data_IF_460987507370
#
_entry.id   IF_460987507370
#
_cell.length_a   1.000
_cell.length_b   1.000
_cell.length_c   1.000
_cell.angle_alpha   90.00
_cell.angle_beta   90.00
_cell.angle_gamma   90.00
#
_symmetry.space_group_name_H-M   'P 1'
#
loop_
_entity.id
_entity.type
_entity.pdbx_description
1 polymer ?
#
# COMPACT_ATOMS: atom_id res chain seq x y z
N UNK A 1 -10.06 0.25 15.40
CA UNK A 1 -8.68 0.80 15.69
C UNK A 1 -7.66 -0.07 15.44
N UNK A 2 -6.59 0.23 15.76
CA UNK A 2 -5.65 -0.33 14.96
C UNK A 2 -4.32 -0.49 15.69
N UNK A 3 -3.82 -1.29 16.11
CA UNK A 3 -2.27 -1.35 17.12
C UNK A 3 -1.54 -1.66 16.44
N UNK A 4 -0.76 -0.64 16.51
CA UNK A 4 0.89 -0.48 15.12
C UNK A 4 1.80 -0.51 16.23
N UNK A 5 2.67 -1.49 16.10
CA UNK A 5 4.33 -1.25 16.30
C UNK A 5 5.36 -0.79 15.78
N UNK A 6 6.14 0.51 16.26
CA UNK A 6 6.80 1.25 15.75
C UNK A 6 8.42 0.55 16.52
N UNK A 7 9.52 0.53 15.70
CA UNK A 7 11.03 0.18 15.77
C UNK A 7 11.07 1.93 16.34
N UNK A 8 11.48 2.11 17.82
CA UNK A 8 12.06 3.81 18.11
C UNK A 8 13.30 4.55 17.61
N UNK A 9 14.35 3.70 17.19
CA UNK A 9 15.21 4.18 16.52
C UNK A 9 14.71 4.51 14.70
N UNK A 10 14.13 3.71 13.92
CA UNK A 10 13.11 4.07 12.59
C UNK A 10 12.65 5.14 12.95
N UNK A 11 11.49 5.21 13.83
CA UNK A 11 10.55 6.09 14.53
C UNK A 11 11.03 7.90 14.55
N UNK A 12 11.92 8.05 14.90
CA UNK A 12 13.15 8.93 15.96
C UNK A 12 13.73 9.52 14.47
N UNK A 13 14.35 8.86 14.22
CA UNK A 13 15.06 8.81 12.78
C UNK A 13 14.79 9.26 11.73
N UNK A 14 13.12 9.27 11.43
CA UNK A 14 12.55 9.52 10.44
C UNK A 14 11.83 11.09 10.32
N UNK A 15 11.73 11.42 12.50
CA UNK A 15 10.93 12.68 13.14
C UNK A 15 12.19 13.19 13.04
N UNK A 16 13.64 13.35 12.83
CA UNK A 16 15.12 13.95 12.87
C UNK A 16 14.85 14.56 13.93
N UNK A 17 14.59 13.70 15.52
CA UNK A 17 14.45 13.84 16.97
C UNK A 17 14.71 12.67 17.69
N UNK A 18 15.47 12.51 18.77
CA UNK A 18 15.19 11.45 19.29
C UNK A 18 13.78 12.27 20.48
N UNK A 19 13.30 10.78 21.01
CA UNK A 19 12.17 11.14 21.90
C UNK A 19 12.74 10.69 23.34
N UNK A 20 11.88 11.29 24.21
CA UNK A 20 12.04 11.26 25.78
C UNK A 20 10.54 9.99 25.86
N UNK A 21 10.96 9.37 26.72
CA UNK A 21 9.07 8.69 27.62
C UNK A 21 7.82 9.56 27.42
N UNK A 22 8.17 10.44 28.35
CA UNK A 22 7.22 11.71 28.03
C UNK A 22 6.90 12.30 26.82
N UNK A 23 7.73 12.46 25.85
CA UNK A 23 7.25 12.59 24.50
C UNK A 23 6.43 11.70 24.13
N UNK A 24 6.51 10.54 24.07
CA UNK A 24 5.19 9.35 23.92
C UNK A 24 3.97 9.26 24.59
N UNK A 25 4.23 9.18 25.99
CA UNK A 25 3.21 8.78 27.06
C UNK A 25 2.13 10.10 27.27
N UNK A 26 2.68 11.49 26.95
CA UNK A 26 2.19 12.59 27.07
C UNK A 26 1.46 13.66 26.00
N UNK A 27 2.80 13.95 25.08
CA UNK A 27 3.02 14.14 23.96
C UNK A 27 1.95 13.59 23.32
N UNK A 28 3.18 13.26 22.29
CA UNK A 28 2.34 12.18 20.92
C UNK A 28 0.85 11.58 21.23
N UNK A 29 0.43 11.20 22.23
CA UNK A 29 -1.31 10.54 22.54
C UNK A 29 -2.17 11.74 22.55
N UNK A 30 -1.80 13.04 22.91
CA UNK A 30 -2.45 14.23 22.29
C UNK A 30 -2.83 14.42 20.73
N UNK A 31 -2.40 13.52 19.90
CA UNK A 31 -2.60 13.38 18.60
C UNK A 31 -4.15 12.28 18.37
N UNK A 32 -4.12 11.92 19.72
CA UNK A 32 -5.42 10.88 19.58
C UNK A 32 -4.94 9.38 19.32
N UNK A 33 -3.84 9.22 19.69
CA UNK A 33 -3.14 7.42 19.17
C UNK A 33 -2.96 7.23 20.55
N UNK A 34 -3.62 6.62 21.39
CA UNK A 34 -2.94 6.03 23.14
C UNK A 34 -1.97 5.26 22.77
N UNK A 35 -1.25 5.25 24.06
CA UNK A 35 -0.12 4.51 23.86
C UNK A 35 -0.15 3.00 24.74
N UNK A 36 -0.46 2.19 24.21
CA UNK A 36 -0.35 0.71 24.35
C UNK A 36 0.70 -0.02 25.28
N UNK A 37 2.09 -0.01 24.78
CA UNK A 37 3.27 -0.15 25.08
C UNK A 37 4.41 0.57 24.59
N UNK A 38 5.32 0.18 26.11
CA UNK A 38 6.10 1.24 25.68
C UNK A 38 7.42 0.50 25.70
N UNK A 39 8.47 -0.13 24.99
CA UNK A 39 9.99 -0.60 25.25
C UNK A 39 11.48 0.21 24.97
N UNK A 40 12.32 -0.60 25.25
CA UNK A 40 13.29 0.18 24.86
C UNK A 40 13.48 0.44 23.59
N UNK A 41 12.70 -0.39 22.44
CA UNK A 41 13.56 -0.57 21.25
C UNK A 41 12.05 -0.43 20.36
N UNK A 42 10.82 -0.76 21.04
CA UNK A 42 9.55 -0.36 20.64
C UNK A 42 8.63 0.35 21.08
N UNK A 43 7.89 1.07 20.34
CA UNK A 43 6.51 1.55 20.74
C UNK A 43 5.38 1.19 20.07
N UNK A 44 3.92 0.53 20.73
CA UNK A 44 2.84 0.52 20.66
C UNK A 44 1.52 1.38 20.47
N UNK A 45 1.13 2.03 19.40
CA UNK A 45 0.04 2.94 19.86
C UNK A 45 -1.17 2.52 18.34
N UNK A 46 -2.06 3.04 19.07
CA UNK A 46 -3.30 2.55 18.89
C UNK A 46 -3.47 3.59 17.64
N UNK A 47 -4.16 3.33 16.36
CA UNK A 47 -4.09 4.43 14.96
C UNK A 47 -5.66 4.12 14.87
N UNK A 48 -6.20 5.40 14.64
CA UNK A 48 -7.81 5.73 14.61
C UNK A 48 -8.54 5.81 13.08
N UNK A 49 -9.10 4.69 12.38
CA UNK A 49 -9.55 4.29 11.38
C UNK A 49 -9.64 5.47 10.56
N UNK A 50 -9.88 6.98 10.97
CA UNK A 50 -10.02 7.97 10.45
C UNK A 50 -8.59 8.52 10.02
N UNK A 51 -7.59 8.07 10.27
CA UNK A 51 -6.03 8.56 9.70
C UNK A 51 -4.85 7.26 9.38
N UNK A 52 -5.89 6.66 8.66
CA UNK A 52 -4.61 5.32 8.07
C UNK A 52 -3.60 6.16 7.47
N UNK A 53 -2.81 6.97 6.86
CA UNK A 53 -1.87 7.57 6.71
C UNK A 53 -1.24 7.22 8.12
N UNK A 54 -1.26 7.05 9.61
CA UNK A 54 -0.57 6.90 10.32
C UNK A 54 -0.57 5.44 10.60
N UNK A 55 -1.09 4.41 10.02
CA UNK A 55 -1.07 2.83 10.00
C UNK A 55 0.89 2.53 9.80
N UNK A 56 1.42 3.48 9.02
CA UNK A 56 3.06 3.64 8.82
C UNK A 56 3.87 4.08 9.82
N UNK A 57 5.27 3.77 9.92
CA UNK A 57 6.31 4.53 10.88
C UNK A 57 6.55 5.87 9.90
N UNK A 58 6.50 5.77 8.74
CA UNK A 58 7.26 7.43 7.91
C UNK A 58 5.65 7.97 8.36
N UNK A 59 4.09 7.61 7.88
CA UNK A 59 3.16 8.60 8.02
C UNK A 59 3.05 9.53 9.23
N UNK A 60 2.85 8.10 10.63
CA UNK A 60 2.90 8.51 12.11
C UNK A 60 4.40 9.44 12.43
N UNK A 61 5.67 9.34 12.04
CA UNK A 61 6.92 10.40 11.97
C UNK A 61 6.51 11.53 11.03
N UNK A 62 5.60 11.72 10.14
CA UNK A 62 5.21 13.25 9.23
C UNK A 62 3.89 13.79 10.24
N UNK A 63 3.11 12.99 10.94
CA UNK A 63 2.17 13.27 11.71
C UNK A 63 2.60 14.08 12.87
N UNK A 64 3.66 13.03 13.72
CA UNK A 64 4.64 13.60 14.77
C UNK A 64 5.74 14.91 14.99
N UNK A 65 5.96 15.07 13.37
CA UNK A 65 6.57 16.15 12.74
C UNK A 65 6.06 17.49 13.00
N UNK A 66 4.69 17.13 12.16
CA UNK A 66 3.80 18.38 12.38
C UNK A 66 3.44 19.00 13.57
N UNK A 67 2.94 18.07 14.46
CA UNK A 67 2.21 18.23 15.55
C UNK A 67 3.50 18.72 16.91
N UNK A 68 4.63 18.19 16.62
CA UNK A 68 6.10 18.98 17.28
C UNK A 68 6.66 20.56 17.08
N UNK A 69 5.95 20.50 15.81
CA UNK A 69 6.39 21.91 15.52
C UNK A 69 7.85 21.85 14.72
N UNK A 70 8.30 20.85 14.44
CA UNK A 70 9.41 20.20 13.50
C UNK A 70 9.46 20.80 11.93
N UNK A 71 8.24 19.52 11.30
CA UNK A 71 7.98 20.36 9.95
C UNK A 71 6.52 20.41 10.02
N UNK A 72 6.01 22.16 9.71
CA UNK A 72 4.64 22.33 9.59
C UNK A 72 4.06 22.23 8.52
N UNK A 73 5.22 22.31 7.77
CA UNK A 73 5.03 23.03 5.88
C UNK A 73 3.95 21.33 5.61
N UNK A 74 2.73 21.55 4.68
CA UNK A 74 2.34 20.29 4.25
C UNK A 74 3.08 19.65 3.39
N UNK A 75 3.54 18.30 3.14
CA UNK A 75 4.55 17.56 2.30
C UNK A 75 4.00 18.00 0.54
N UNK A 76 4.94 18.10 0.08
CA UNK A 76 4.37 17.43 -1.44
C UNK A 76 5.16 16.23 -2.23
N UNK A 77 4.53 15.74 -2.73
CA UNK A 77 5.10 14.16 -3.43
C UNK A 77 5.21 14.67 -4.70
N UNK A 78 6.75 14.84 -5.66
CA UNK A 78 7.02 14.68 -6.84
C UNK A 78 6.15 13.72 -7.50
N UNK A 79 5.08 13.49 -8.69
CA UNK A 79 4.83 12.21 -9.15
C UNK A 79 5.70 12.21 -10.42
N UNK A 80 6.22 11.86 -11.24
CA UNK A 80 7.17 11.73 -12.36
C UNK A 80 6.54 11.12 -13.36
N UNK A 81 6.41 11.40 -14.50
CA UNK A 81 5.99 10.63 -15.65
C UNK A 81 7.03 9.29 -15.92
N UNK A 82 6.07 8.70 -16.30
CA UNK A 82 6.14 6.93 -16.44
C UNK A 82 5.77 6.40 -17.84
N UNK A 83 7.15 5.67 -18.60
CA UNK A 83 6.65 4.79 -19.54
C UNK A 83 6.04 3.42 -19.48
N UNK A 84 4.87 3.57 -17.92
CA UNK A 84 4.72 2.08 -18.26
C UNK A 84 3.04 1.80 -18.21
N UNK A 85 2.56 0.82 -18.96
CA UNK A 85 1.58 0.44 -19.07
C UNK A 85 1.03 -0.55 -18.79
N UNK A 86 -0.45 -0.51 -18.24
CA UNK A 86 -1.12 -1.33 -17.51
C UNK A 86 -2.56 -1.87 -18.15
N UNK A 87 -2.62 -2.80 -19.40
CA UNK A 87 -3.98 -2.86 -20.08
C UNK A 87 -5.13 -4.00 -19.11
N UNK A 88 -5.96 -3.40 -19.12
CA UNK A 88 -7.29 -4.13 -18.08
C UNK A 88 -8.55 -4.32 -19.66
N UNK A 89 -8.77 -6.39 -19.01
CA UNK A 89 -9.46 -6.67 -20.09
C UNK A 89 -10.92 -6.29 -19.83
N UNK A 90 -11.49 -6.62 -20.39
CA UNK A 90 -13.09 -6.22 -20.88
C UNK A 90 -13.58 -7.22 -19.51
N UNK A 91 -13.17 -8.66 -19.77
CA UNK A 91 -13.92 -9.62 -18.85
C UNK A 91 -14.06 -9.32 -17.31
N UNK A 92 -13.08 -8.23 -17.17
CA UNK A 92 -12.68 -8.05 -15.30
C UNK A 92 -13.58 -6.67 -14.70
N UNK A 93 -14.30 -5.95 -15.73
CA UNK A 93 -15.58 -4.80 -15.69
C UNK A 93 -16.06 -5.29 -14.38
N UNK A 94 -16.95 -6.20 -14.37
CA UNK A 94 -18.07 -6.53 -13.79
C UNK A 94 -17.61 -7.69 -12.35
N UNK A 95 -16.11 -7.44 -12.08
CA UNK A 95 -15.86 -8.47 -11.17
C UNK A 95 -15.11 -7.27 -9.87
N UNK A 96 -13.73 -6.85 -10.46
CA UNK A 96 -12.79 -5.93 -9.55
C UNK A 96 -12.05 -5.15 -10.61
N UNK A 97 -13.07 -4.02 -10.81
CA UNK A 97 -12.93 -3.03 -11.96
C UNK A 97 -11.91 -2.03 -11.56
N UNK A 98 -11.45 -1.66 -10.35
CA UNK A 98 -10.85 -0.31 -9.85
C UNK A 98 -9.67 -0.97 -10.04
N UNK A 99 -8.61 -0.87 -10.71
CA UNK A 99 -6.80 -1.10 -10.60
C UNK A 99 -6.20 -0.02 -10.53
N UNK A 100 -5.63 0.35 -9.34
CA UNK A 100 -4.70 1.74 -9.22
C UNK A 100 -3.50 1.07 -9.51
N UNK A 101 -2.12 1.79 -10.01
CA UNK A 101 -0.59 1.67 -9.96
C UNK A 101 -0.01 2.73 -9.93
N UNK A 102 1.11 2.65 -8.99
CA UNK A 102 2.44 3.25 -8.97
C UNK A 102 3.79 2.69 -9.22
N UNK A 103 5.04 3.16 -9.96
CA UNK A 103 6.25 2.65 -9.93
C UNK A 103 6.60 3.67 -9.18
N UNK A 104 7.64 2.61 -7.67
CA UNK A 104 8.64 3.41 -7.26
C UNK A 104 9.75 3.23 -7.55
N UNK A 105 10.60 4.23 -7.04
CA UNK A 105 12.33 3.86 -7.68
C UNK A 105 13.27 4.29 -6.86
N UNK A 106 14.70 3.86 -6.84
CA UNK A 106 15.23 4.14 -5.76
C UNK A 106 15.30 4.06 -4.53
N UNK A 107 14.55 2.59 -4.19
CA UNK A 107 14.45 2.47 -2.73
C UNK A 107 15.52 1.87 -1.85
N UNK A 108 15.30 1.75 -1.11
CA UNK A 108 16.66 1.63 0.05
C UNK A 108 16.17 0.81 1.37
N UNK A 109 15.89 -0.40 1.37
CA UNK A 109 15.13 -1.30 2.31
C UNK A 109 16.36 -1.55 2.94
N UNK A 110 16.24 -1.95 4.26
CA UNK A 110 16.53 -2.74 5.45
C UNK A 110 15.95 -3.79 6.08
N UNK A 111 15.98 -4.65 6.81
CA UNK A 111 15.30 -5.51 7.18
C UNK A 111 14.19 -4.66 8.06
N UNK A 112 14.62 -3.61 8.86
CA UNK A 112 13.15 -3.01 9.39
C UNK A 112 12.45 -2.30 8.65
N UNK A 113 12.90 -1.66 7.58
CA UNK A 113 12.28 -0.73 6.69
C UNK A 113 10.87 -2.08 5.73
N UNK A 114 11.58 -2.85 5.12
CA UNK A 114 10.61 -3.76 4.57
C UNK A 114 9.68 -4.66 5.43
N UNK A 115 10.35 -4.69 7.01
CA UNK A 115 9.04 -5.37 7.94
C UNK A 115 8.06 -4.00 7.95
N UNK A 116 8.52 -2.65 8.75
CA UNK A 116 7.50 -2.22 8.63
C UNK A 116 6.41 -2.25 7.18
N UNK A 117 6.67 -1.49 6.32
CA UNK A 117 6.31 -1.61 5.12
C UNK A 117 5.28 -2.92 4.74
N UNK A 118 5.45 -4.57 5.19
CA UNK A 118 4.94 -5.32 5.08
C UNK A 118 3.96 -5.37 5.99
N UNK A 119 4.28 -4.82 7.43
CA UNK A 119 3.18 -4.19 8.28
C UNK A 119 2.42 -3.12 7.70
N UNK A 120 2.34 -1.98 7.09
CA UNK A 120 2.05 -1.15 6.43
C UNK A 120 0.69 -2.24 5.18
N UNK A 121 1.14 -2.86 4.19
CA UNK A 121 -0.07 -3.36 3.88
C UNK A 121 -0.29 -4.54 4.43
N UNK A 122 -0.54 -5.04 5.28
CA UNK A 122 -0.92 -6.00 6.39
C UNK A 122 -2.46 -5.22 6.78
N UNK A 123 -2.00 -4.14 7.61
CA UNK A 123 -3.01 -2.70 8.19
C UNK A 123 -4.17 -2.13 7.31
N UNK A 124 -3.21 -1.91 6.19
CA UNK A 124 -4.14 -0.97 5.02
C UNK A 124 -5.61 -2.34 4.46
N UNK A 125 -4.90 -3.72 4.41
CA UNK A 125 -5.69 -4.64 3.33
C UNK A 125 -6.87 -4.83 4.57
N UNK A 126 -6.36 -4.86 5.74
CA UNK A 126 -7.21 -5.35 6.95
C UNK A 126 -8.47 -4.24 7.17
N UNK A 127 -7.76 -2.74 7.61
CA UNK A 127 -8.88 -2.09 7.60
C UNK A 127 -9.34 -0.85 6.37
N UNK A 128 -8.64 -0.34 6.08
CA UNK A 128 -9.37 0.37 4.51
C UNK A 128 -9.97 -1.00 3.10
N UNK A 129 -8.64 -1.95 3.23
CA UNK A 129 -9.16 -3.06 2.38
C UNK A 129 -10.48 -4.06 2.85
N UNK A 130 -10.78 -4.25 4.12
CA UNK A 130 -11.83 -5.00 4.57
C UNK A 130 -11.44 -6.20 4.40
N UNK A 131 -10.30 -6.64 4.77
CA UNK A 131 -9.71 -7.87 4.67
C UNK A 131 -9.53 -8.72 3.16
N UNK A 132 -9.51 -7.72 2.17
CA UNK A 132 -9.10 -7.70 1.38
C UNK A 132 -10.36 -7.71 -0.04
N UNK A 133 -11.09 -7.68 0.68
CA UNK A 133 -12.93 -7.66 0.11
C UNK A 133 -12.90 -6.55 -0.64
N UNK A 134 -12.59 -4.93 -0.41
CA UNK A 134 -12.56 -3.89 -1.32
C UNK A 134 -11.64 -3.72 -2.00
N UNK A 135 -10.46 -3.86 -1.42
CA UNK A 135 -9.50 -3.57 -2.23
C UNK A 135 -8.17 -4.54 -1.23
N UNK A 136 -7.04 -4.89 -2.56
CA UNK A 136 -6.19 -5.96 -2.05
C UNK A 136 -4.45 -4.90 -2.30
N UNK A 137 -3.73 -4.90 -2.16
CA UNK A 137 -2.49 -4.48 -2.36
C UNK A 137 -1.30 -5.78 -3.17
N UNK A 138 -0.94 -5.72 -4.20
CA UNK A 138 0.43 -6.44 -4.30
C UNK A 138 1.23 -5.54 -4.72
N UNK A 139 2.87 -6.14 -4.29
CA UNK A 139 3.99 -5.53 -4.95
C UNK A 139 4.89 -6.33 -5.59
N UNK A 140 5.73 -5.39 -6.46
CA UNK A 140 6.63 -6.63 -7.52
C UNK A 140 7.69 -5.90 -7.64
N UNK A 141 8.95 -6.72 -7.39
CA UNK A 141 9.99 -6.29 -8.08
C UNK A 141 10.52 -6.13 -9.29
N UNK A 142 10.87 -5.36 -10.15
CA UNK A 142 11.34 -4.55 -11.62
C UNK A 142 12.03 -5.50 -12.23
N UNK A 143 12.74 -5.66 -11.37
CA UNK A 143 14.47 -6.45 -11.91
C UNK A 143 14.15 -7.13 -12.84
N UNK A 144 12.72 -8.10 -12.99
CA UNK A 144 12.52 -8.83 -14.24
C UNK A 144 11.06 -9.20 -14.65
N UNK A 145 10.37 -8.33 -14.42
CA UNK A 145 8.96 -7.87 -14.69
C UNK A 145 9.33 -7.15 -16.51
N UNK A 146 8.27 -7.14 -17.09
CA UNK A 146 8.09 -6.37 -18.37
C UNK A 146 6.98 -6.00 -18.53
N UNK A 147 6.66 -4.91 -19.05
CA UNK A 147 5.52 -4.24 -19.39
C UNK A 147 5.78 -4.45 -20.96
N UNK A 148 4.22 -3.98 -21.59
CA UNK A 148 3.10 -3.61 -20.93
C UNK A 148 2.08 -4.83 -19.84
N UNK A 149 1.75 -4.67 -18.74
CA UNK A 149 1.19 -5.67 -17.71
C UNK A 149 -0.22 -5.79 -18.39
N UNK A 150 -1.06 -7.16 -17.78
CA UNK A 150 -1.87 -7.35 -18.43
C UNK A 150 -3.05 -7.28 -16.74
N UNK A 151 -4.21 -6.97 -16.81
CA UNK A 151 -4.94 -7.77 -16.00
C UNK A 151 -6.41 -8.11 -16.27
N UNK A 152 -6.31 -9.17 -16.36
CA UNK A 152 -7.10 -10.14 -17.10
C UNK A 152 -7.62 -11.35 -16.02
N UNK A 153 -8.09 -12.72 -16.76
CA UNK A 153 -8.53 -13.67 -16.11
C UNK A 153 -7.45 -15.13 -16.23
N UNK A 154 -7.02 -16.24 -16.08
CA UNK A 154 -6.61 -17.03 -16.54
C UNK A 154 -7.44 -18.14 -15.91
N UNK A 155 -7.40 -19.86 -16.86
CA UNK A 155 -7.21 -20.61 -16.41
C UNK A 155 -6.77 -21.42 -15.21
N UNK A 156 -8.17 -22.34 -14.66
CA UNK A 156 -7.54 -22.91 -13.42
C UNK A 156 -6.43 -23.94 -13.51
N UNK A 157 -6.31 -24.46 -14.39
CA UNK A 157 -4.80 -25.13 -14.65
C UNK A 157 -3.65 -24.32 -15.16
N UNK A 158 -3.71 -23.53 -15.56
CA UNK A 158 -2.49 -22.37 -15.80
C UNK A 158 -1.61 -22.61 -14.23
N UNK A 159 -0.53 -22.68 -14.22
CA UNK A 159 0.41 -22.71 -13.74
C UNK A 159 1.21 -21.70 -13.36
N UNK A 160 1.91 -21.62 -12.25
CA UNK A 160 2.95 -20.49 -12.22
C UNK A 160 3.79 -20.89 -10.48
N UNK A 161 4.58 -20.41 -10.21
CA UNK A 161 5.40 -20.52 -8.43
C UNK A 161 4.74 -19.61 -8.23
N UNK A 162 3.96 -19.73 -7.00
CA UNK A 162 3.60 -18.93 -5.99
C UNK A 162 4.80 -18.46 -5.21
N UNK A 163 4.41 -17.33 -4.48
CA UNK A 163 5.12 -16.40 -3.64
C UNK A 163 5.68 -17.83 -2.34
N UNK A 164 7.06 -17.93 -1.97
CA UNK A 164 7.32 -19.28 -1.02
C UNK A 164 7.83 -20.31 -1.29
N UNK A 165 7.53 -20.90 -2.66
CA UNK A 165 7.04 -21.49 -3.63
C UNK A 165 8.56 -21.84 -4.28
N UNK A 166 9.36 -23.27 -4.42
CA UNK A 166 9.92 -23.66 -6.03
C UNK A 166 9.39 -24.21 -7.26
N UNK A 167 8.26 -24.85 -6.94
CA UNK A 167 7.59 -25.77 -7.98
C UNK A 167 6.55 -25.04 -8.19
N UNK A 168 6.22 -25.04 -9.37
CA UNK A 168 5.15 -24.84 -10.26
C UNK A 168 3.87 -25.66 -9.93
N UNK A 169 2.77 -24.66 -9.71
CA UNK A 169 1.04 -25.27 -9.16
C UNK A 169 0.37 -24.91 -10.05
N UNK A 170 -0.47 -25.71 -10.30
CA UNK A 170 -1.60 -24.96 -11.16
C UNK A 170 -2.60 -23.52 -10.22
N UNK A 171 -3.25 -22.92 -10.38
CA UNK A 171 -4.01 -21.78 -9.81
C UNK A 171 -5.00 -22.39 -9.03
N UNK A 172 -5.87 -23.82 -9.37
CA UNK A 172 -6.65 -24.57 -8.72
C UNK A 172 -5.81 -25.20 -7.58
N UNK A 173 -4.44 -26.16 -7.95
CA UNK A 173 -3.77 -26.09 -6.56
C UNK A 173 -3.67 -24.95 -5.44
N UNK A 174 -3.07 -23.94 -6.03
CA UNK A 174 -2.46 -22.91 -5.10
C UNK A 174 -3.69 -22.87 -4.14
N UNK A 175 -5.24 -22.63 -4.56
CA UNK A 175 -6.15 -22.22 -4.06
C UNK A 175 -6.51 -23.31 -2.73
N UNK A 176 -6.15 -24.41 -3.31
CA UNK A 176 -6.40 -25.54 -2.31
C UNK A 176 -5.33 -26.01 -1.05
N UNK A 177 -4.11 -25.43 -1.33
CA UNK A 177 -3.18 -26.19 -0.87
C UNK A 177 -2.29 -25.14 -0.05
N UNK A 178 -2.08 -23.67 -0.67
CA UNK A 178 -1.20 -22.90 -0.45
C UNK A 178 -2.00 -21.93 0.74
N UNK A 179 -1.62 -21.79 1.69
CA UNK A 179 -1.74 -20.87 3.43
C UNK A 179 -2.46 -19.80 2.73
N UNK A 180 -2.09 -19.23 2.29
CA UNK A 180 -2.64 -17.43 1.10
C UNK A 180 -3.84 -18.06 0.88
N UNK A 181 -4.16 -19.18 0.00
CA UNK A 181 -5.27 -19.89 -0.85
C UNK A 181 -6.39 -20.39 0.10
N UNK A 182 -6.45 -20.94 1.12
CA UNK A 182 -6.70 -21.71 2.27
C UNK A 182 -7.47 -20.15 2.87
N UNK A 183 -6.64 -19.15 2.93
CA UNK A 183 -7.12 -18.12 3.78
C UNK A 183 -8.30 -17.24 2.89
N UNK A 184 -7.45 -16.87 1.60
CA UNK A 184 -8.75 -16.35 0.59
C UNK A 184 -9.01 -16.61 -0.49
N UNK A 185 -8.79 -17.47 -0.81
CA UNK A 185 -9.44 -18.77 -1.85
C UNK A 185 -10.72 -18.60 -1.80
N UNK A 186 -11.55 -18.57 -1.09
CA UNK A 186 -12.83 -18.29 -1.10
C UNK A 186 -13.65 -17.28 -1.70
N UNK A 187 -12.78 -16.23 -1.99
CA UNK A 187 -13.42 -14.63 -2.59
C UNK A 187 -13.24 -15.20 -4.08
N UNK A 188 -13.01 -16.24 -4.73
CA UNK A 188 -12.89 -16.29 -6.16
C UNK A 188 -13.27 -17.87 -6.62
N UNK A 189 -13.36 -18.41 -5.68
CA UNK A 189 -13.20 -20.54 -5.75
C UNK A 189 -14.70 -20.48 -6.75
N UNK A 190 -15.03 -20.00 -6.81
CA UNK A 190 -16.44 -20.01 -7.90
C UNK A 190 -16.91 -19.32 -8.98
N UNK A 191 -15.51 -18.78 -9.46
CA UNK A 191 -15.40 -18.56 -10.73
C UNK A 191 -14.53 -19.94 -11.52
N UNK A 192 -15.00 -19.22 -12.75
CA UNK A 192 -14.77 -20.42 -14.06
C UNK A 192 -13.24 -19.90 -13.88
N UNK A 193 -12.86 -18.59 -14.25
CA UNK A 193 -11.70 -18.21 -14.72
C UNK A 193 -11.27 -17.09 -13.11
N UNK A 194 -9.87 -17.44 -12.81
CA UNK A 194 -9.47 -16.49 -11.72
C UNK A 194 -8.97 -15.01 -12.28
N UNK A 195 -8.53 -14.17 -11.61
CA UNK A 195 -8.61 -12.39 -12.17
C UNK A 195 -6.85 -12.92 -11.42
N UNK A 196 -6.27 -12.45 -12.26
CA UNK A 196 -4.18 -12.37 -12.50
C UNK A 196 -4.00 -11.46 -13.37
N UNK A 197 -2.64 -11.09 -12.58
CA UNK A 197 -2.21 -9.89 -13.72
C UNK A 197 -0.86 -11.01 -14.37
N UNK A 198 -0.25 -11.09 -15.48
CA UNK A 198 -0.09 -10.88 -16.21
C UNK A 198 1.43 -9.73 -16.88
N UNK A 199 2.61 -10.47 -17.10
CA UNK A 199 3.80 -9.45 -17.42
C UNK A 199 3.41 -9.46 -18.90
N UNK A 200 4.50 -8.50 -19.14
CA UNK A 200 4.75 -8.93 -21.12
C UNK A 200 5.53 -9.74 -21.51
N UNK A 201 5.71 -10.61 -20.59
CA UNK A 201 6.37 -11.85 -21.37
C UNK A 201 4.58 -12.94 -20.94
N UNK A 202 3.98 -12.39 -20.70
CA UNK A 202 2.39 -13.69 -20.50
C UNK A 202 2.60 -14.49 -19.04
N UNK A 203 3.90 -14.33 -18.33
CA UNK A 203 4.14 -14.68 -16.93
C UNK A 203 3.43 -14.44 -15.92
N UNK A 204 2.58 -15.16 -15.16
CA UNK A 204 1.74 -14.74 -14.34
C UNK A 204 2.37 -14.31 -12.79
N UNK A 205 2.05 -12.60 -12.89
CA UNK A 205 2.80 -12.09 -11.53
C UNK A 205 1.67 -12.69 -9.98
N UNK A 206 0.72 -12.85 -10.13
CA UNK A 206 -0.40 -12.82 -8.79
C UNK A 206 -1.88 -13.10 -9.77
N UNK A 207 -1.92 -13.81 -8.50
CA UNK A 207 -3.70 -14.62 -8.52
C UNK A 207 -4.50 -13.72 -7.49
N UNK A 208 -5.16 -12.77 -8.25
CA UNK A 208 -5.83 -11.52 -7.60
C UNK A 208 -7.34 -12.38 -6.32
N UNK A 209 -7.36 -11.91 -5.14
CA UNK A 209 -6.78 -11.14 -4.44
C UNK A 209 -5.67 -12.09 -3.08
N UNK A 210 -5.73 -13.28 -4.06
CA UNK A 210 -5.14 -14.33 -2.83
C UNK A 210 -3.31 -14.19 -2.67
N UNK A 211 -2.81 -14.65 -3.50
CA UNK A 211 -0.92 -14.16 -3.88
C UNK A 211 -0.58 -14.23 -5.12
N UNK A 212 0.84 -14.11 -4.81
CA UNK A 212 1.87 -13.32 -5.50
C UNK A 212 3.14 -14.50 -6.40
N UNK A 213 3.44 -14.01 -7.32
CA UNK A 213 4.23 -15.26 -7.66
C UNK A 213 6.08 -14.92 -7.47
N UNK A 214 6.56 -15.88 -7.47
CA UNK A 214 7.88 -15.93 -6.49
C UNK A 214 8.69 -15.29 -7.50
N UNK A 215 9.22 -15.23 -8.77
CA UNK A 215 10.05 -14.76 -9.42
C UNK A 215 10.06 -13.02 -9.29
N UNK A 216 8.65 -12.58 -8.57
CA UNK A 216 8.62 -11.00 -8.46
C UNK A 216 8.34 -10.65 -7.05
N UNK A 217 9.08 -11.37 -6.09
CA UNK A 217 9.24 -11.11 -4.57
C UNK A 217 10.17 -10.12 -4.51
N UNK A 218 9.90 -9.25 -3.62
CA UNK A 218 10.33 -7.36 -3.23
C UNK A 218 11.35 -8.62 -1.85
N UNK A 219 12.30 -8.00 -1.94
CA UNK A 219 13.53 -8.05 -0.96
C UNK A 219 14.01 -7.10 -0.33
N UNK A 220 15.14 -6.54 0.30
CA UNK A 220 16.12 -5.82 0.95
C UNK A 220 16.65 -5.08 -0.22
N UNK A 221 17.18 -5.95 -1.46
CA UNK A 221 17.70 -5.73 -2.66
C UNK A 221 17.23 -5.34 -3.56
N UNK A 222 15.63 -5.04 -3.30
CA UNK A 222 14.79 -4.47 -4.48
C UNK A 222 15.15 -2.80 -4.15
N UNK A 223 15.53 -2.30 -5.97
CA UNK A 223 15.58 -0.98 -6.05
C UNK A 223 14.22 0.01 -6.41
N UNK A 224 13.65 -1.09 -7.47
CA UNK A 224 12.27 -0.87 -8.09
C UNK A 224 11.49 -1.29 -8.04
N UNK A 225 9.92 -1.02 -8.29
CA UNK A 225 8.94 -1.48 -7.41
C UNK A 225 7.67 -1.43 -8.13
N UNK A 226 6.83 -2.06 -8.80
CA UNK A 226 5.22 -1.65 -9.07
C UNK A 226 4.61 -1.99 -7.89
N UNK A 227 3.97 -1.09 -7.49
CA UNK A 227 2.93 -1.38 -6.68
C UNK A 227 1.19 -1.29 -6.85
N UNK A 228 0.33 -2.50 -6.59
CA UNK A 228 -0.53 -2.42 -7.59
C UNK A 228 -1.58 -2.15 -6.34
N UNK A 229 -3.02 -1.90 -6.02
CA UNK A 229 -4.34 -1.76 -5.44
C UNK A 229 -5.63 -2.35 -6.18
N UNK A 230 -5.68 -3.39 -5.81
CA UNK A 230 -7.14 -4.00 -6.85
C UNK A 230 -8.38 -4.01 -6.02
N UNK A 231 -9.51 -3.85 -6.46
CA UNK A 231 -10.71 -3.51 -5.50
C UNK A 231 -11.80 -3.71 -6.27
N UNK A 232 -12.97 -3.18 -5.27
CA UNK A 232 -14.50 -2.55 -5.69
C UNK A 232 -14.53 -1.20 -5.69
N UNK A 233 -13.44 -0.58 -4.81
CA UNK A 233 -13.86 0.51 -4.52
C UNK A 233 -12.62 1.59 -4.87
N UNK A 234 -13.21 2.28 -6.20
CA UNK A 234 -12.06 3.54 -6.13
C UNK A 234 -11.41 4.27 -5.18
N UNK A 235 -12.23 5.04 -3.82
CA UNK A 235 -12.07 5.37 -2.68
C UNK A 235 -10.62 4.92 -1.87
N UNK A 236 -11.18 3.46 -1.70
CA UNK A 236 -10.31 2.42 -0.99
C UNK A 236 -8.90 2.52 -2.01
N UNK A 237 -8.72 2.48 -3.63
CA UNK A 237 -7.67 2.17 -4.06
C UNK A 237 -6.72 3.00 -4.00
N UNK A 238 -7.50 4.53 -4.43
CA UNK A 238 -6.79 5.62 -4.07
C UNK A 238 -5.86 5.63 -3.09
N UNK A 239 -6.89 5.99 -1.84
CA UNK A 239 -6.12 5.87 -0.53
C UNK A 239 -5.28 4.74 -0.07
N UNK A 240 -4.79 3.85 -0.57
CA UNK A 240 -4.21 2.83 0.20
C UNK A 240 -2.87 2.81 -0.82
N UNK A 241 -3.09 3.11 -2.04
CA UNK A 241 -1.50 3.55 -2.99
C UNK A 241 -1.41 4.71 -2.48
N UNK A 242 -1.71 5.69 -2.52
CA UNK A 242 -1.39 7.12 -2.19
C UNK A 242 -0.87 7.22 -0.94
N UNK A 243 -1.31 6.14 0.17
CA UNK A 243 -0.28 6.13 1.54
C UNK A 243 0.76 5.33 1.24
N UNK A 244 0.69 4.33 0.28
CA UNK A 244 1.61 3.77 0.24
C UNK A 244 3.21 4.10 -0.53
N UNK A 245 2.92 5.13 -1.07
CA UNK A 245 3.74 5.38 -2.26
C UNK A 245 4.50 6.82 -0.90
N UNK A 246 3.52 7.99 -0.93
CA UNK A 246 3.95 8.58 -0.05
C UNK A 246 4.71 8.46 1.28
N UNK A 247 4.63 7.30 1.52
CA UNK A 247 5.38 6.08 2.76
C UNK A 247 6.73 6.22 2.54
N UNK A 248 6.67 5.16 1.16
CA UNK A 248 8.18 5.06 0.61
C UNK A 248 8.84 6.68 -0.16
N UNK A 249 8.34 7.50 -0.18
CA UNK A 249 8.54 8.73 -0.92
C UNK A 249 9.15 9.26 0.64
N UNK A 250 8.89 9.83 2.10
CA UNK A 250 9.64 9.85 3.05
C UNK A 250 10.72 9.05 3.12
N UNK A 251 11.26 7.74 2.94
CA UNK A 251 12.42 7.43 2.43
C UNK A 251 13.53 7.39 1.73
N UNK A 252 13.32 8.82 0.67
CA UNK A 252 13.74 9.03 -0.55
C UNK A 252 13.49 8.18 -1.57
N UNK A 253 12.36 7.19 -1.84
CA UNK A 253 11.94 6.81 -2.87
C UNK A 253 11.60 7.70 -4.18
N UNK A 254 11.38 7.41 -5.39
CA UNK A 254 10.81 8.31 -6.41
C UNK A 254 9.91 7.79 -6.93
N UNK A 255 8.55 8.62 -7.00
CA UNK A 255 7.40 8.21 -7.82
C UNK A 255 7.02 8.09 -8.50
N UNK A 256 6.72 7.64 -10.23
CA UNK A 256 6.32 7.06 -11.46
C UNK A 256 5.13 7.06 -11.26
N UNK A 257 4.26 7.63 -12.17
CA UNK A 257 2.45 7.60 -12.59
C UNK A 257 2.82 6.36 -13.55
N UNK A 258 1.56 5.67 -13.51
CA UNK A 258 1.36 4.46 -14.46
C UNK A 258 0.29 4.45 -15.15
N UNK A 259 0.47 4.75 -16.57
CA UNK A 259 -0.89 4.31 -17.49
C UNK A 259 -1.77 3.25 -17.27
N UNK A 260 -2.71 3.32 -16.78
CA UNK A 260 -3.94 2.41 -17.48
C UNK A 260 -5.31 2.23 -17.71
N UNK A 261 -4.77 1.25 -19.41
CA UNK A 261 -5.79 1.51 -20.43
C UNK A 261 -6.66 0.60 -19.82
N UNK A 262 -8.49 1.07 -20.00
CA UNK A 262 -9.44 0.21 -19.85
C UNK A 262 -9.58 0.05 -21.02
N UNK A 263 -10.90 -0.98 -21.22
CA UNK A 263 -11.80 -1.22 -22.01
C UNK A 263 -12.79 0.05 -22.73
N UNK A 264 -12.95 0.18 -23.91
CA UNK A 264 -13.46 1.78 -24.21
C UNK A 264 -12.25 2.60 -24.07
N UNK A 265 -11.31 2.46 -24.13
CA UNK A 265 -10.09 3.57 -24.36
C UNK A 265 -9.69 4.26 -22.94
N UNK A 266 -10.35 4.19 -22.06
CA UNK A 266 -10.34 4.99 -21.08
C UNK A 266 -9.30 4.92 -20.29
N UNK A 267 -8.49 5.73 -20.46
CA UNK A 267 -7.19 6.14 -19.41
C UNK A 267 -7.21 6.79 -18.12
N UNK A 268 -6.39 5.81 -17.03
CA UNK A 268 -6.35 6.67 -15.86
C UNK A 268 -4.77 6.23 -15.40
N UNK A 269 -4.36 7.56 -15.37
CA UNK A 269 -3.00 7.47 -14.62
C UNK A 269 -3.11 7.60 -12.89
N UNK A 270 -2.24 7.01 -12.13
CA UNK A 270 -2.06 6.93 -10.76
C UNK A 270 -0.66 7.17 -10.19
N UNK A 271 0.05 7.63 -9.38
CA UNK A 271 -1.04 7.87 -8.48
C UNK A 271 -1.21 9.87 -8.84
N UNK A 272 -2.64 9.87 -7.95
CA UNK A 272 -3.18 11.60 -8.08
C UNK A 272 -2.48 11.71 -6.65
N UNK A 273 -1.11 13.00 -6.16
CA UNK A 273 -1.01 13.08 -5.03
C UNK A 273 -0.71 14.58 -4.84
N UNK A 274 -1.68 15.14 -5.85
CA UNK A 274 -2.01 16.99 -5.53
C UNK A 274 -3.00 17.43 -3.96
N UNK A 275 -2.35 18.35 -4.10
CA UNK A 275 -3.61 18.57 -2.54
C UNK A 275 -4.31 18.89 -2.88
N UNK A 276 -5.66 19.02 -1.40
CA UNK A 276 -6.87 19.13 -2.31
C UNK A 276 -7.09 20.83 -1.46
N UNK A 277 -7.52 21.49 -2.10
CA UNK A 277 -8.11 22.76 -1.38
C UNK A 277 -9.56 23.07 -1.04
N UNK A 278 -9.51 23.46 0.15
CA UNK A 278 -10.47 23.06 0.91
C UNK A 278 -10.87 25.32 1.37
N UNK A 279 -12.06 25.74 1.14
CA UNK A 279 -12.45 27.31 2.08
C UNK A 279 -12.40 26.51 3.64
N UNK A 280 -11.76 27.52 4.27
CA UNK A 280 -12.07 27.71 5.66
C UNK A 280 -12.63 29.25 6.00
N UNK A 281 -13.33 28.99 7.45
CA UNK A 281 -13.86 30.21 7.89
C UNK A 281 -13.47 30.29 9.15
N UNK A 282 -12.10 31.10 9.59
CA UNK A 282 -12.19 31.09 10.72
C UNK A 282 -12.73 31.48 12.06
N UNK A 283 -13.90 32.57 11.72
CA UNK A 283 -14.50 32.99 12.67
C UNK A 283 -16.00 32.00 12.88
N UNK A 284 -16.18 31.15 12.26
CA UNK A 284 -16.84 29.53 12.38
C UNK A 284 -16.23 28.99 13.45
N UNK A 285 -14.68 28.84 13.25
CA UNK A 285 -13.65 27.70 13.81
C UNK A 285 -13.91 28.12 15.00
N UNK A 286 -13.76 29.70 15.32
CA UNK A 286 -13.19 29.95 16.90
C UNK A 286 -14.72 30.26 17.76
N UNK A 287 -15.67 30.22 17.06
CA UNK A 287 -17.13 29.96 17.54
C UNK A 287 -17.46 27.94 17.71
N UNK A 288 -16.58 27.52 17.59
CA UNK A 288 -17.44 26.35 16.98
C UNK A 288 -16.30 25.64 18.26
N UNK A 289 -15.03 25.85 18.80
CA UNK A 289 -14.19 25.55 19.26
C UNK A 289 -13.81 26.78 20.75
N UNK A 290 -14.76 27.54 20.84
CA UNK A 290 -14.64 28.48 22.03
C UNK A 290 -13.58 29.39 22.47
N UNK A 291 -12.93 29.48 21.19
CA UNK A 291 -11.46 30.69 20.95
C UNK A 291 -11.64 31.84 20.41
N UNK A 292 -10.61 33.02 20.95
CA UNK A 292 -10.89 34.16 20.44
C UNK A 292 -9.96 34.14 19.17
#
# INVERSE_FOLDING_TARGET
MALVTFNKKDLESLIGKKLTESDYKDKLIMMGVPLERYTDTEVDLEIFPNRPDMLSVEGFARAAQGFLGIKTKSPEYEVKRGNFVVNVDQKLLGLRGCAGFAVVKDLKFTGESIAAFMQLQEKLATTIGRKRKKASIGTYDLSDLRFPVKLTTISKITKFIPLGGTQEQTAEQVLKTHPKGQEYGHLIEKWLEYPAYLDGRGRVMSLLPVINSEFSKITTSTKNMLIEVTGTDWKAVREMLNIIVCALAERGAKIYEVKTVYPSEKVIRMPDLRPRKMKFDINYANKLLDLD
#
